data_IF_717648675967
#
_entry.id   IF_717648675967
#
_cell.length_a   1.000
_cell.length_b   1.000
_cell.length_c   1.000
_cell.angle_alpha   90.00
_cell.angle_beta   90.00
_cell.angle_gamma   90.00
#
_symmetry.space_group_name_H-M   'P 1'
#
loop_
_entity.id
_entity.type
_entity.pdbx_description
1 polymer ?
#
# COMPACT_ATOMS: atom_id res chain seq x y z
N UNK A 1 -39.86 10.50 -24.76
CA UNK A 1 -38.95 9.01 -24.67
C UNK A 1 -37.73 10.00 -23.80
N UNK A 2 -37.29 10.94 -24.00
CA UNK A 2 -35.96 12.03 -23.67
C UNK A 2 -36.36 12.17 -22.27
N UNK A 3 -37.29 12.83 -21.76
CA UNK A 3 -38.16 12.98 -20.16
C UNK A 3 -38.09 12.12 -19.48
N UNK A 4 -38.20 10.65 -19.85
CA UNK A 4 -38.36 9.72 -18.69
C UNK A 4 -37.18 8.82 -18.42
N UNK A 5 -36.30 9.05 -19.42
CA UNK A 5 -34.33 8.79 -19.44
C UNK A 5 -33.92 9.56 -18.90
N UNK A 6 -34.30 10.91 -19.08
CA UNK A 6 -33.97 12.07 -17.46
C UNK A 6 -34.16 12.06 -16.22
N UNK A 7 -35.36 11.61 -15.95
CA UNK A 7 -35.60 11.26 -14.31
C UNK A 7 -35.28 9.93 -13.84
N UNK A 8 -35.24 9.21 -14.73
CA UNK A 8 -34.59 7.42 -14.08
C UNK A 8 -32.73 8.06 -14.31
N UNK A 9 -32.29 8.59 -15.06
CA UNK A 9 -30.94 8.78 -14.24
C UNK A 9 -30.70 9.78 -13.45
N UNK A 10 -31.21 10.52 -13.04
CA UNK A 10 -31.26 11.27 -11.98
C UNK A 10 -31.28 10.58 -10.74
N UNK A 11 -32.53 10.04 -10.67
CA UNK A 11 -33.06 8.94 -9.71
C UNK A 11 -31.61 8.05 -9.08
N UNK A 12 -31.36 7.23 -10.35
CA UNK A 12 -29.86 6.52 -9.87
C UNK A 12 -28.77 7.47 -9.77
N UNK A 13 -28.75 8.63 -10.05
CA UNK A 13 -27.53 9.66 -9.58
C UNK A 13 -27.78 9.76 -8.66
N UNK A 14 -28.59 10.04 -7.48
CA UNK A 14 -29.06 10.23 -6.44
C UNK A 14 -29.11 8.90 -5.28
N UNK A 15 -29.69 8.04 -5.95
CA UNK A 15 -29.01 6.61 -5.33
C UNK A 15 -27.90 6.44 -5.00
N UNK A 16 -27.15 6.30 -6.12
CA UNK A 16 -25.83 5.93 -6.34
C UNK A 16 -25.02 7.05 -5.54
N UNK A 17 -25.00 8.06 -5.16
CA UNK A 17 -24.45 9.35 -4.32
C UNK A 17 -24.79 8.95 -3.38
N UNK A 18 -26.03 8.49 -2.65
CA UNK A 18 -26.66 8.06 -1.34
C UNK A 18 -25.58 7.02 -1.02
N UNK A 19 -25.42 5.71 -1.80
CA UNK A 19 -24.78 4.90 -1.49
C UNK A 19 -23.58 5.00 -1.24
N UNK A 20 -22.88 5.64 -2.58
CA UNK A 20 -21.37 5.82 -2.27
C UNK A 20 -21.18 6.77 -1.03
N UNK A 21 -21.91 7.93 -0.46
CA UNK A 21 -21.72 8.85 0.57
C UNK A 21 -21.84 7.87 1.85
N UNK A 22 -22.68 7.52 1.88
CA UNK A 22 -22.76 6.47 3.53
C UNK A 22 -21.56 5.17 3.27
N UNK A 23 -21.25 4.64 2.20
CA UNK A 23 -20.04 4.04 2.24
C UNK A 23 -18.79 4.55 2.82
N UNK A 24 -19.04 6.03 2.22
CA UNK A 24 -17.52 6.51 2.90
C UNK A 24 -17.51 7.26 4.10
N UNK A 25 -18.89 7.53 4.25
CA UNK A 25 -18.78 8.28 5.70
C UNK A 25 -18.00 6.27 6.68
N UNK A 26 -18.70 5.66 6.10
CA UNK A 26 -18.22 4.11 7.09
C UNK A 26 -16.79 3.85 6.88
N UNK A 27 -16.38 4.28 5.72
CA UNK A 27 -15.35 4.00 5.78
C UNK A 27 -14.14 4.69 6.65
N UNK A 28 -14.79 6.08 6.69
CA UNK A 28 -14.30 7.45 7.65
C UNK A 28 -14.39 7.52 8.97
N UNK A 29 -15.62 6.49 9.52
CA UNK A 29 -15.91 6.06 11.00
C UNK A 29 -14.55 5.58 11.34
N UNK A 30 -14.24 4.63 11.20
CA UNK A 30 -12.52 4.19 11.90
C UNK A 30 -11.47 5.20 12.41
N UNK A 31 -11.16 5.98 11.31
CA UNK A 31 -10.28 7.24 11.35
C UNK A 31 -10.86 8.09 12.42
N UNK A 32 -11.82 8.08 12.35
CA UNK A 32 -12.89 9.66 12.91
C UNK A 32 -12.94 9.39 14.58
N UNK A 33 -12.70 7.68 14.66
CA UNK A 33 -13.30 7.02 16.33
C UNK A 33 -11.63 6.86 16.96
N UNK A 34 -10.98 6.56 16.13
CA UNK A 34 -9.21 6.73 16.73
C UNK A 34 -9.22 7.63 16.69
N UNK A 35 -9.16 8.93 16.10
CA UNK A 35 -9.25 10.79 16.19
C UNK A 35 -9.48 11.38 17.80
N UNK A 36 -10.98 10.63 17.93
CA UNK A 36 -11.43 11.09 19.11
C UNK A 36 -10.55 9.96 20.27
N UNK A 37 -10.43 9.39 20.23
CA UNK A 37 -9.76 8.31 20.93
C UNK A 37 -8.47 8.74 21.84
N UNK A 38 -7.68 9.54 20.62
CA UNK A 38 -6.27 9.87 21.09
C UNK A 38 -6.46 10.38 21.88
N UNK A 39 -7.23 11.54 22.00
CA UNK A 39 -7.43 13.28 22.38
C UNK A 39 -8.31 12.67 23.24
N UNK A 40 -8.94 11.83 24.12
CA UNK A 40 -9.79 11.37 25.01
C UNK A 40 -8.95 10.89 26.27
N UNK A 41 -9.36 11.23 27.30
CA UNK A 41 -8.46 10.91 28.72
C UNK A 41 -8.53 8.65 29.08
N UNK A 42 -7.34 8.40 29.19
CA UNK A 42 -6.93 6.77 29.21
C UNK A 42 -7.94 5.78 29.80
N UNK A 43 -8.52 6.61 30.65
CA UNK A 43 -9.21 5.68 32.03
C UNK A 43 -10.88 5.93 31.02
N UNK A 44 -11.16 6.54 30.48
CA UNK A 44 -12.58 6.88 29.45
C UNK A 44 -12.60 5.79 28.21
N UNK A 45 -11.07 5.63 27.91
CA UNK A 45 -11.32 4.71 26.85
C UNK A 45 -10.90 3.62 26.92
N UNK A 46 -10.26 3.54 28.38
CA UNK A 46 -10.14 2.07 28.44
C UNK A 46 -11.64 0.77 28.90
N UNK A 47 -12.20 1.98 29.41
CA UNK A 47 -13.71 1.78 29.98
C UNK A 47 -14.78 1.76 29.31
N UNK A 48 -14.25 2.21 27.76
CA UNK A 48 -15.23 2.21 26.32
C UNK A 48 -16.75 3.01 26.28
N UNK A 49 -15.85 4.24 26.97
CA UNK A 49 -17.55 4.81 27.28
C UNK A 49 -17.58 6.06 26.36
N UNK A 50 -15.98 6.20 25.32
CA UNK A 50 -16.05 7.17 24.42
C UNK A 50 -16.94 6.35 23.03
N UNK A 51 -18.06 6.97 22.55
CA UNK A 51 -18.57 6.80 21.48
C UNK A 51 -18.43 7.26 19.89
N UNK A 52 -18.62 8.38 20.19
CA UNK A 52 -19.07 9.94 19.21
C UNK A 52 -18.28 11.01 19.57
N UNK A 53 -18.06 11.24 20.97
CA UNK A 53 -17.48 12.98 21.11
C UNK A 53 -16.19 12.29 22.11
N UNK A 54 -15.57 13.31 21.89
CA UNK A 54 -13.84 13.52 22.84
C UNK A 54 -14.53 13.77 24.60
N UNK A 55 -13.90 12.69 25.31
CA UNK A 55 -14.65 12.86 26.93
C UNK A 55 -13.00 13.41 27.43
N UNK A 56 -12.95 14.13 28.50
CA UNK A 56 -12.00 14.71 28.84
C UNK A 56 -10.58 15.12 28.23
N UNK A 57 -10.65 16.25 27.18
CA UNK A 57 -10.05 16.31 26.42
C UNK A 57 -8.40 16.39 26.50
N UNK A 58 -7.49 14.93 26.29
CA UNK A 58 -6.14 15.50 26.82
C UNK A 58 -5.37 15.42 25.67
N UNK A 59 -3.95 16.22 26.04
CA UNK A 59 -3.19 15.87 24.90
C UNK A 59 -1.53 15.22 25.59
N UNK A 60 -1.90 14.86 27.05
CA UNK A 60 -0.70 14.05 27.43
C UNK A 60 -0.46 12.81 26.67
N UNK A 61 -1.20 12.22 26.19
CA UNK A 61 -0.80 11.42 25.29
C UNK A 61 -0.04 11.70 23.89
N UNK A 62 0.17 13.01 23.37
CA UNK A 62 1.15 12.96 22.30
C UNK A 62 2.54 13.34 23.13
N UNK A 63 2.34 14.01 24.36
CA UNK A 63 3.46 14.06 25.04
C UNK A 63 4.10 13.37 25.71
N UNK A 64 3.58 12.45 25.80
CA UNK A 64 3.98 10.83 26.31
C UNK A 64 4.63 10.29 25.39
N UNK A 65 4.15 9.82 24.13
CA UNK A 65 4.70 9.21 22.47
C UNK A 65 5.94 10.10 22.56
N UNK A 66 6.09 10.85 22.52
CA UNK A 66 7.88 11.82 22.24
C UNK A 66 8.70 11.54 23.52
N UNK A 67 8.14 10.88 24.18
CA UNK A 67 8.85 10.58 25.12
C UNK A 67 9.21 8.91 25.22
N UNK A 68 8.79 8.33 24.38
CA UNK A 68 9.17 7.11 24.12
C UNK A 68 10.17 7.15 23.78
N UNK A 69 11.43 6.33 24.39
CA UNK A 69 12.56 5.77 23.50
C UNK A 69 12.80 5.51 22.10
N UNK A 70 13.35 5.44 21.42
CA UNK A 70 13.46 4.96 20.24
C UNK A 70 12.61 5.87 19.02
N UNK A 71 11.81 6.36 19.54
CA UNK A 71 10.83 6.89 18.45
C UNK A 71 11.63 7.53 17.19
N UNK A 72 12.14 8.47 17.97
CA UNK A 72 13.26 8.84 16.59
C UNK A 72 13.89 8.25 15.69
N UNK A 73 14.55 6.61 16.10
CA UNK A 73 15.22 5.78 15.71
C UNK A 73 14.39 5.14 14.58
N UNK A 74 12.68 4.32 14.95
CA UNK A 74 11.84 3.52 14.44
C UNK A 74 11.18 5.47 12.93
N UNK A 75 11.22 6.20 13.45
CA UNK A 75 11.08 7.63 12.21
C UNK A 75 12.24 7.09 11.42
N UNK A 76 13.60 7.13 11.79
CA UNK A 76 13.80 7.20 10.46
C UNK A 76 14.54 6.03 9.77
N UNK A 77 14.42 4.36 10.17
CA UNK A 77 14.54 3.20 9.99
C UNK A 77 13.26 3.39 9.09
N UNK A 78 12.28 3.95 8.84
CA UNK A 78 11.35 3.96 8.50
C UNK A 78 11.33 4.82 6.57
N UNK A 79 11.97 6.13 6.90
CA UNK A 79 11.83 6.94 6.20
C UNK A 79 13.28 6.60 5.03
N UNK A 80 14.14 5.83 6.10
CA UNK A 80 15.24 5.58 5.00
C UNK A 80 14.69 3.99 4.30
N UNK A 81 13.78 3.00 4.99
CA UNK A 81 13.52 1.90 4.42
C UNK A 81 12.75 2.18 2.69
N UNK A 82 11.51 3.16 3.46
CA UNK A 82 11.01 3.46 2.06
C UNK A 82 11.70 4.60 1.12
N UNK A 83 12.46 5.39 1.56
CA UNK A 83 13.38 5.39 0.30
C UNK A 83 14.44 4.71 -0.20
N UNK A 84 15.25 4.27 0.36
CA UNK A 84 15.87 3.46 -0.02
C UNK A 84 14.97 2.41 -0.97
N UNK A 85 13.89 1.44 -0.44
CA UNK A 85 13.39 0.36 -1.20
C UNK A 85 12.59 1.14 -2.26
N UNK A 86 12.17 1.98 -2.48
CA UNK A 86 11.28 2.53 -3.35
C UNK A 86 12.58 3.13 -4.44
N UNK A 87 13.50 3.56 -4.40
CA UNK A 87 14.46 3.70 -5.47
C UNK A 87 14.55 2.50 -5.89
N UNK A 88 15.35 1.36 -5.37
CA UNK A 88 15.72 0.33 -5.92
C UNK A 88 14.44 -0.51 -6.58
N UNK A 89 13.38 -1.03 -5.60
CA UNK A 89 12.09 -1.31 -6.61
C UNK A 89 12.13 -1.02 -7.77
N UNK A 90 11.92 0.87 -7.78
CA UNK A 90 11.87 2.11 -9.48
C UNK A 90 12.54 1.01 -10.51
N UNK A 91 14.06 0.97 -9.92
CA UNK A 91 15.61 0.69 -10.99
C UNK A 91 15.17 -0.66 -11.27
N UNK A 92 15.13 -1.79 -10.15
CA UNK A 92 14.82 -3.21 -10.66
C UNK A 92 13.76 -3.34 -11.14
N UNK A 93 12.33 -2.76 -11.57
CA UNK A 93 11.28 -2.51 -12.16
C UNK A 93 11.36 -1.99 -13.19
N UNK A 94 12.22 -1.41 -13.49
CA UNK A 94 12.00 -0.40 -15.06
C UNK A 94 12.99 -1.27 -15.77
N UNK A 95 14.39 -1.87 -15.06
CA UNK A 95 15.02 -2.61 -16.11
C UNK A 95 14.73 -4.33 -15.99
N UNK A 96 14.04 -4.56 -15.39
CA UNK A 96 13.10 -6.03 -15.43
C UNK A 96 12.36 -5.75 -16.73
N UNK A 97 11.60 -4.58 -16.84
CA UNK A 97 10.07 -4.49 -17.53
C UNK A 97 10.70 -4.21 -18.45
N UNK A 98 12.27 -3.72 -18.64
CA UNK A 98 12.53 -2.84 -20.60
C UNK A 98 13.06 -4.35 -21.04
N UNK A 99 14.02 -5.26 -20.03
CA UNK A 99 14.37 -6.32 -20.56
C UNK A 99 13.17 -7.08 -21.40
N UNK A 100 12.14 -7.56 -20.52
CA UNK A 100 11.29 -8.28 -21.07
C UNK A 100 10.43 -7.88 -22.24
N UNK A 101 10.39 -6.53 -22.36
CA UNK A 101 10.50 -5.73 -23.54
C UNK A 101 10.99 -6.22 -24.99
N UNK A 102 12.24 -6.46 -24.87
CA UNK A 102 13.18 -6.47 -26.06
C UNK A 102 12.85 -7.69 -26.52
N UNK A 103 12.66 -7.56 -27.65
CA UNK A 103 12.56 -8.96 -28.78
C UNK A 103 13.74 -9.99 -28.45
N UNK A 104 14.83 -9.24 -28.65
CA UNK A 104 16.32 -10.31 -28.60
C UNK A 104 16.50 -10.99 -27.33
N UNK A 105 15.52 -10.89 -25.90
CA UNK A 105 16.07 -11.46 -25.19
C UNK A 105 15.43 -13.04 -25.09
N UNK A 106 16.56 -13.95 -24.59
CA UNK A 106 16.30 -15.18 -24.61
C UNK A 106 14.94 -15.77 -23.77
N UNK A 107 14.35 -16.23 -24.68
CA UNK A 107 12.97 -16.87 -23.93
C UNK A 107 12.40 -16.12 -23.23
N UNK A 108 12.13 -14.93 -23.90
CA UNK A 108 11.28 -13.85 -23.20
C UNK A 108 9.94 -14.44 -22.79
N UNK A 109 8.75 -14.88 -23.56
CA UNK A 109 7.79 -15.41 -23.08
C UNK A 109 7.86 -16.47 -22.31
N UNK A 110 8.71 -17.10 -21.62
CA UNK A 110 8.81 -18.15 -20.11
C UNK A 110 9.46 -17.21 -19.60
N UNK A 111 10.12 -16.04 -19.57
CA UNK A 111 10.20 -15.30 -18.49
C UNK A 111 9.21 -14.21 -17.95
N UNK A 112 7.93 -13.94 -19.08
CA UNK A 112 6.96 -13.17 -18.56
C UNK A 112 5.97 -13.93 -18.04
N UNK A 113 5.87 -15.08 -18.52
CA UNK A 113 5.31 -16.48 -18.33
C UNK A 113 5.44 -16.67 -16.13
N UNK A 114 6.61 -16.54 -15.95
CA UNK A 114 7.46 -16.66 -14.76
C UNK A 114 6.66 -15.93 -13.42
N UNK A 115 7.09 -14.22 -14.46
CA UNK A 115 6.29 -13.36 -13.49
C UNK A 115 5.07 -13.47 -13.35
N UNK A 116 4.36 -13.71 -13.94
CA UNK A 116 2.85 -13.65 -13.90
C UNK A 116 2.62 -14.80 -13.14
N UNK A 117 2.83 -15.90 -13.32
CA UNK A 117 2.89 -16.88 -12.22
C UNK A 117 3.26 -16.75 -10.87
N UNK A 118 4.48 -15.83 -10.74
CA UNK A 118 4.78 -15.87 -9.51
C UNK A 118 4.17 -14.72 -8.94
N UNK A 119 3.40 -13.86 -9.57
CA UNK A 119 2.62 -12.90 -9.11
C UNK A 119 1.06 -13.59 -7.91
N UNK A 120 0.62 -14.03 -8.35
CA UNK A 120 -0.29 -15.04 -8.29
C UNK A 120 -0.16 -16.33 -7.16
N UNK A 121 1.16 -16.61 -7.27
CA UNK A 121 1.67 -17.71 -6.11
C UNK A 121 2.24 -16.51 -4.94
N UNK A 122 1.60 -17.39 -4.12
CA UNK A 122 2.13 -16.35 -2.37
C UNK A 122 2.05 -17.61 -1.23
N UNK A 123 3.11 -17.71 -1.03
CA UNK A 123 3.60 -18.90 -0.25
C UNK A 123 3.32 -18.99 1.30
N UNK A 124 2.65 -17.66 1.39
CA UNK A 124 2.60 -17.27 2.95
C UNK A 124 3.64 -16.83 4.19
N UNK A 125 3.23 -16.27 5.51
CA UNK A 125 4.34 -15.70 5.97
C UNK A 125 4.93 -16.52 6.45
N UNK A 126 4.32 -18.21 7.07
CA UNK A 126 5.04 -19.29 7.61
C UNK A 126 6.52 -19.07 6.89
N UNK A 127 6.70 -19.72 5.50
CA UNK A 127 7.62 -19.68 4.60
C UNK A 127 8.39 -19.03 4.41
N UNK A 128 8.19 -17.41 4.10
CA UNK A 128 8.78 -16.16 4.14
C UNK A 128 9.74 -16.46 5.79
N UNK A 129 9.14 -16.29 6.57
CA UNK A 129 9.71 -15.98 7.65
C UNK A 129 11.02 -17.44 8.18
N UNK A 130 10.63 -18.21 7.85
CA UNK A 130 11.75 -19.49 7.58
C UNK A 130 13.03 -19.46 6.79
N UNK A 131 12.55 -18.52 5.68
CA UNK A 131 13.55 -18.49 4.50
C UNK A 131 14.46 -17.26 4.79
N UNK A 132 14.18 -15.96 5.29
CA UNK A 132 14.65 -15.05 6.44
C UNK A 132 15.52 -15.73 7.51
N UNK A 133 14.93 -16.92 8.54
CA UNK A 133 15.81 -17.19 9.43
C UNK A 133 17.31 -17.85 8.54
N UNK A 134 16.97 -18.83 7.51
CA UNK A 134 17.81 -19.38 7.24
C UNK A 134 18.72 -18.42 6.41
N UNK A 135 18.75 -17.49 5.74
CA UNK A 135 19.65 -16.38 5.24
C UNK A 135 20.16 -15.48 6.47
N UNK A 136 19.74 -15.86 7.78
CA UNK A 136 19.80 -15.02 9.12
C UNK A 136 19.98 -13.25 8.75
N UNK A 137 18.71 -12.92 8.62
CA UNK A 137 18.56 -11.86 8.14
C UNK A 137 17.60 -11.45 9.61
N UNK A 138 17.25 -12.14 10.07
CA UNK A 138 16.11 -11.64 11.09
C UNK A 138 16.18 -10.43 11.85
N UNK A 139 17.66 -10.02 12.41
CA UNK A 139 18.18 -8.75 12.81
C UNK A 139 18.66 -7.67 11.93
N UNK A 140 18.47 -7.49 10.73
CA UNK A 140 19.15 -7.09 10.28
C UNK A 140 17.97 -6.07 9.44
N UNK A 141 18.22 -5.36 9.33
CA UNK A 141 17.77 -3.83 8.09
C UNK A 141 17.63 -3.97 6.63
N UNK A 142 18.21 -5.26 6.50
CA UNK A 142 18.08 -5.56 4.71
C UNK A 142 16.56 -6.63 4.59
N UNK A 143 16.35 -7.14 5.76
CA UNK A 143 14.87 -7.77 5.54
C UNK A 143 13.85 -6.95 4.87
N UNK A 144 13.73 -5.70 5.53
CA UNK A 144 13.24 -4.76 5.15
C UNK A 144 12.84 -4.28 3.67
N UNK A 145 14.29 -4.35 3.11
CA UNK A 145 13.93 -3.59 2.05
C UNK A 145 14.14 -5.14 0.87
N UNK A 146 14.90 -6.08 1.27
CA UNK A 146 15.12 -7.60 0.20
C UNK A 146 13.48 -7.59 -0.43
N UNK A 147 12.32 -8.10 0.24
CA UNK A 147 11.31 -8.68 -0.07
C UNK A 147 10.23 -7.55 -1.14
N UNK A 148 10.56 -6.67 -0.89
CA UNK A 148 10.16 -5.49 -1.45
C UNK A 148 10.93 -4.40 -3.31
N UNK A 149 11.96 -5.62 -3.59
CA UNK A 149 13.10 -4.82 -4.43
C UNK A 149 12.08 -5.23 -5.37
N UNK A 150 11.91 -6.47 -5.93
CA UNK A 150 11.19 -7.40 -7.09
C UNK A 150 9.56 -7.08 -6.92
N UNK A 151 9.07 -6.53 -7.52
CA UNK A 151 6.82 -7.11 -7.39
C UNK A 151 7.25 -7.28 -8.75
N UNK A 152 6.74 -7.97 -8.94
CA UNK A 152 6.45 -8.57 -10.58
C UNK A 152 5.42 -7.72 -10.69
N UNK A 153 3.88 -7.06 -10.03
CA UNK A 153 3.37 -6.75 -10.70
C UNK A 153 3.76 -5.03 -11.16
N UNK A 154 4.37 -4.33 -10.74
CA UNK A 154 5.18 -3.06 -11.44
C UNK A 154 6.34 -3.29 -12.16
N UNK A 155 6.64 -4.67 -12.45
CA UNK A 155 7.63 -5.17 -13.69
C UNK A 155 6.35 -5.25 -15.20
N UNK A 156 5.10 -5.97 -14.85
CA UNK A 156 4.52 -6.31 -15.53
C UNK A 156 3.90 -4.63 -15.83
N UNK A 157 3.73 -3.72 -15.13
CA UNK A 157 2.89 -2.13 -15.42
C UNK A 157 3.87 -1.46 -16.68
N UNK A 158 5.06 -1.86 -15.86
CA UNK A 158 6.26 -0.79 -16.70
C UNK A 158 6.57 -1.43 -18.29
N UNK A 159 6.57 -2.67 -18.28
CA UNK A 159 6.41 -3.39 -19.40
C UNK A 159 5.32 -2.74 -20.75
N UNK A 160 4.21 -3.43 -19.98
CA UNK A 160 3.04 -2.84 -20.56
C UNK A 160 2.97 -1.13 -21.19
N UNK A 161 3.63 -0.58 -20.22
CA UNK A 161 3.53 1.28 -20.67
C UNK A 161 4.76 0.91 -21.85
N UNK A 162 6.16 0.29 -21.79
CA UNK A 162 7.00 0.87 -22.71
C UNK A 162 6.33 0.15 -23.63
N UNK A 163 5.81 -0.71 -23.86
CA UNK A 163 4.92 -1.25 -25.02
C UNK A 163 3.97 -0.76 -25.91
N UNK A 164 3.20 0.47 -25.18
CA UNK A 164 2.47 1.20 -25.46
C UNK A 164 3.26 2.77 -26.30
N UNK A 165 4.54 3.06 -25.81
CA UNK A 165 5.31 3.67 -26.48
C UNK A 165 5.41 3.48 -28.25
N UNK A 166 5.64 4.41 -28.98
CA UNK A 166 5.80 4.09 -30.43
C UNK A 166 7.30 3.91 -30.59
N UNK A 167 6.82 2.77 -31.70
CA UNK A 167 8.73 2.18 -31.72
C UNK A 167 10.00 3.34 -32.58
N UNK A 168 9.20 4.63 -32.77
CA UNK A 168 10.38 5.60 -33.17
C UNK A 168 10.47 6.00 -31.81
N UNK A 169 10.63 5.66 -30.75
CA UNK A 169 10.88 6.47 -29.71
C UNK A 169 11.85 5.58 -28.61
N UNK A 170 11.67 4.19 -28.94
CA UNK A 170 12.61 3.43 -28.57
C UNK A 170 13.62 2.94 -29.33
N UNK A 171 14.47 3.42 -30.43
CA UNK A 171 15.19 2.98 -31.14
C UNK A 171 15.79 4.43 -31.77
#
# INVERSE_FOLDING_TARGET
RRQRQMCIRDRFNILNYLFFGLFTLSCFFPFYYLFINTISSNDLVRAGKINFYPVGINFHNYAAMLQVNDLGNAFLVSVSRTLIGTFLMVLASALAGYLVTKQEMWHRKLWYRFLVITMYFNAGIIPVYLNFLMLGLTDNYLVYILPGIVAPYNIILVKTYIESIPACLLY
#
